data_IF_197954756687
#
_entry.id   IF_197954756687
#
_cell.length_a   1.000
_cell.length_b   1.000
_cell.length_c   1.000
_cell.angle_alpha   90.00
_cell.angle_beta   90.00
_cell.angle_gamma   90.00
#
_symmetry.space_group_name_H-M   'P 1'
#
loop_
_entity.id
_entity.type
_entity.pdbx_description
1 polymer ?
#
# COMPACT_ATOMS: atom_id res chain seq x y z
N UNK A 1 -6.52 29.42 -14.67
CA UNK A 1 -7.19 28.71 -13.71
C UNK A 1 -6.48 27.92 -12.67
N UNK A 2 -6.84 27.98 -11.09
CA UNK A 2 -5.94 27.30 -10.29
C UNK A 2 -6.88 26.13 -10.30
N UNK A 3 -6.18 24.88 -10.53
CA UNK A 3 -6.89 23.75 -10.31
C UNK A 3 -7.13 23.42 -8.62
N UNK A 4 -8.48 23.34 -8.32
CA UNK A 4 -8.48 22.68 -6.98
C UNK A 4 -7.76 21.76 -6.43
N UNK A 5 -6.56 21.73 -5.77
CA UNK A 5 -5.98 20.63 -5.37
C UNK A 5 -6.45 19.99 -3.38
N UNK A 6 -7.00 19.14 -3.63
CA UNK A 6 -7.12 18.50 -2.41
C UNK A 6 -6.00 18.08 -1.99
N UNK A 7 -5.60 17.83 -0.13
CA UNK A 7 -5.00 17.26 0.05
C UNK A 7 -4.97 16.12 1.53
N UNK A 8 -4.50 15.14 1.12
CA UNK A 8 -4.95 14.66 2.48
C UNK A 8 -3.20 14.00 2.99
N UNK A 9 -2.94 13.60 4.80
CA UNK A 9 -1.64 13.33 5.00
C UNK A 9 -2.20 11.92 6.37
N UNK A 10 -1.36 11.28 5.70
CA UNK A 10 -1.71 9.53 5.96
C UNK A 10 -0.54 9.35 6.63
N UNK A 11 -0.03 9.44 8.04
CA UNK A 11 1.24 9.29 8.52
C UNK A 11 1.40 8.78 9.44
N UNK A 12 1.94 7.85 10.21
CA UNK A 12 1.86 6.78 11.17
C UNK A 12 1.47 5.49 10.26
N UNK A 13 0.39 5.18 11.64
CA UNK A 13 -0.42 3.89 11.69
C UNK A 13 -1.94 4.44 11.12
N UNK A 14 -2.37 3.07 9.85
CA UNK A 14 -3.79 2.95 9.78
C UNK A 14 -4.37 2.20 10.59
N UNK A 15 -5.27 3.20 11.36
CA UNK A 15 -6.60 2.53 12.42
C UNK A 15 -7.12 1.88 11.42
N UNK A 16 -8.37 1.07 12.13
CA UNK A 16 -9.51 0.69 12.04
C UNK A 16 -10.18 1.78 12.52
N UNK A 17 -11.01 1.84 11.15
CA UNK A 17 -12.07 3.78 11.30
C UNK A 17 -11.36 4.55 11.38
N UNK A 18 -10.33 4.72 10.96
CA UNK A 18 -9.37 5.66 10.52
C UNK A 18 -10.17 7.05 9.41
N UNK A 19 -10.30 8.10 10.34
CA UNK A 19 -10.87 9.09 10.06
C UNK A 19 -10.23 9.79 8.85
N UNK A 20 -8.69 10.22 8.74
CA UNK A 20 -8.31 10.74 7.71
C UNK A 20 -8.65 9.83 6.37
N UNK A 21 -8.35 8.28 6.24
CA UNK A 21 -8.73 7.79 5.50
C UNK A 21 -10.07 7.79 4.79
N UNK A 22 -11.16 7.81 5.63
CA UNK A 22 -12.58 7.92 5.23
C UNK A 22 -12.55 9.30 4.53
N UNK A 23 -12.34 10.30 5.24
CA UNK A 23 -12.52 11.97 4.38
C UNK A 23 -11.70 12.11 3.06
N UNK A 24 -10.25 10.96 3.02
CA UNK A 24 -9.77 10.98 1.70
C UNK A 24 -10.88 10.21 0.48
N UNK A 25 -11.58 8.87 0.84
CA UNK A 25 -12.15 7.88 0.31
C UNK A 25 -13.41 8.94 0.16
N UNK A 26 -14.11 9.62 0.87
CA UNK A 26 -15.68 10.23 0.65
C UNK A 26 -14.90 11.08 -0.15
N UNK A 27 -14.13 12.18 -0.18
CA UNK A 27 -13.71 12.91 -1.44
C UNK A 27 -13.76 12.70 -2.66
N UNK A 28 -12.76 11.13 -2.68
CA UNK A 28 -12.46 11.23 -3.98
C UNK A 28 -14.17 10.38 -4.38
N UNK A 29 -14.86 9.86 -3.98
CA UNK A 29 -16.28 9.39 -4.50
C UNK A 29 -16.72 10.30 -4.72
N UNK A 30 -16.42 12.09 -4.51
CA UNK A 30 -17.51 12.59 -5.10
C UNK A 30 -16.60 13.84 -5.77
N UNK A 31 -15.23 13.49 -6.35
CA UNK A 31 -14.39 14.29 -6.77
C UNK A 31 -14.85 14.17 -8.51
N UNK A 32 -14.69 15.96 -8.82
CA UNK A 32 -14.89 15.67 -10.65
C UNK A 32 -14.03 15.72 -11.54
N UNK A 33 -14.11 15.44 -12.29
CA UNK A 33 -13.46 15.05 -13.72
C UNK A 33 -11.89 16.17 -13.76
N UNK A 34 -12.24 17.42 -13.18
CA UNK A 34 -11.09 18.67 -13.51
C UNK A 34 -10.55 18.68 -11.99
N UNK A 35 -10.49 17.94 -10.75
CA UNK A 35 -9.74 17.79 -9.62
C UNK A 35 -8.57 17.22 -9.43
N UNK A 36 -7.77 17.76 -8.41
CA UNK A 36 -6.49 17.13 -8.33
C UNK A 36 -6.06 16.55 -6.56
N UNK A 37 -5.82 15.85 -6.17
CA UNK A 37 -5.91 15.08 -5.27
C UNK A 37 -4.42 14.37 -4.69
N UNK A 38 -3.79 15.07 -3.87
CA UNK A 38 -2.53 14.53 -3.34
C UNK A 38 -2.79 13.57 -1.96
N UNK A 39 -2.46 12.84 -1.84
CA UNK A 39 -1.98 11.74 -0.37
C UNK A 39 -0.86 11.01 -0.48
N UNK A 40 -0.37 11.95 0.93
CA UNK A 40 0.67 12.02 1.26
C UNK A 40 0.89 10.87 2.72
N UNK A 41 2.27 10.00 2.39
CA UNK A 41 2.41 8.98 3.50
C UNK A 41 3.74 9.38 3.52
N UNK A 42 3.98 10.55 4.60
CA UNK A 42 5.46 10.54 5.30
C UNK A 42 5.58 8.83 6.47
N UNK A 43 6.53 8.74 6.80
CA UNK A 43 6.75 7.77 8.21
C UNK A 43 5.69 6.80 7.97
N UNK A 44 4.95 6.13 7.38
CA UNK A 44 3.82 5.26 7.08
C UNK A 44 4.23 3.58 8.06
N UNK A 45 3.99 3.45 8.83
CA UNK A 45 4.02 2.36 9.53
C UNK A 45 3.32 0.83 8.95
N UNK A 46 2.27 1.22 8.10
CA UNK A 46 1.17 0.09 7.59
C UNK A 46 -0.16 0.36 8.38
N UNK A 47 -0.47 -0.80 8.95
CA UNK A 47 -1.59 -1.02 9.96
C UNK A 47 -2.46 -1.83 9.27
N UNK A 48 -4.03 -0.92 9.68
CA UNK A 48 -5.07 -1.84 9.23
C UNK A 48 -5.26 -2.36 7.64
N UNK A 49 -5.65 -3.36 7.17
CA UNK A 49 -5.02 -3.89 6.01
C UNK A 49 -6.40 -3.24 5.31
N UNK A 50 -7.78 -3.35 5.76
CA UNK A 50 -8.98 -3.09 5.09
C UNK A 50 -9.11 -1.60 4.71
N UNK A 51 -8.54 -1.37 5.60
CA UNK A 51 -8.80 0.58 5.60
C UNK A 51 -7.46 0.89 4.46
N UNK A 52 -6.61 0.66 4.44
CA UNK A 52 -5.96 0.25 2.67
C UNK A 52 -6.10 -0.21 1.50
N UNK A 53 -7.20 -1.23 1.65
CA UNK A 53 -8.09 -1.83 0.64
C UNK A 53 -8.81 -0.13 0.19
N UNK A 54 -9.65 0.15 1.39
CA UNK A 54 -10.21 0.89 1.24
C UNK A 54 -10.14 1.98 0.08
N UNK A 55 -9.20 2.60 0.90
CA UNK A 55 -8.34 3.55 0.08
C UNK A 55 -7.89 3.45 -1.28
N UNK A 56 -7.25 1.99 -1.65
CA UNK A 56 -7.16 1.59 -2.89
C UNK A 56 -8.01 1.59 -3.96
N UNK A 57 -9.13 0.50 -3.03
CA UNK A 57 -11.00 0.89 -4.52
C UNK A 57 -11.11 2.37 -4.86
N UNK A 58 -11.22 3.09 -3.54
CA UNK A 58 -11.51 4.48 -3.62
C UNK A 58 -10.77 5.19 -4.77
N UNK A 59 -9.62 5.15 -4.70
CA UNK A 59 -8.45 5.49 -5.71
C UNK A 59 -8.89 4.87 -6.96
N UNK A 60 -8.56 4.06 -7.37
CA UNK A 60 -8.80 2.84 -8.38
C UNK A 60 -10.34 3.16 -9.25
N UNK A 61 -11.32 3.57 -8.49
CA UNK A 61 -12.72 3.82 -9.08
C UNK A 61 -12.79 5.13 -9.20
N UNK A 62 -12.37 6.07 -8.73
CA UNK A 62 -11.59 7.39 -9.25
C UNK A 62 -10.91 8.06 -10.38
N UNK A 63 -12.05 7.37 -11.54
CA UNK A 63 -11.64 7.96 -13.24
C UNK A 63 -11.61 9.48 -13.20
N UNK A 64 -12.34 9.92 -12.48
CA UNK A 64 -13.06 11.68 -12.85
C UNK A 64 -11.57 12.43 -12.25
N UNK A 65 -10.57 12.08 -11.38
CA UNK A 65 -9.93 13.03 -11.08
C UNK A 65 -8.16 12.44 -11.01
N UNK A 66 -7.24 13.72 -11.34
CA UNK A 66 -5.81 13.31 -11.10
C UNK A 66 -5.57 13.05 -9.59
N UNK A 67 -4.85 11.79 -9.11
CA UNK A 67 -4.15 11.14 -8.14
C UNK A 67 -2.75 11.53 -7.67
N UNK A 68 -2.61 12.62 -7.33
CA UNK A 68 -0.75 12.18 -6.66
C UNK A 68 -0.62 11.50 -5.65
N UNK A 69 0.33 10.18 -5.21
CA UNK A 69 0.74 9.63 -4.40
C UNK A 69 1.69 10.05 -3.77
N UNK A 70 2.34 10.36 -2.81
CA UNK A 70 3.86 11.23 -2.23
C UNK A 70 3.81 10.22 -1.22
N UNK A 71 4.99 9.42 -1.05
CA UNK A 71 5.82 8.76 -0.08
C UNK A 71 7.13 9.08 0.56
N UNK A 72 7.15 9.01 1.69
CA UNK A 72 8.68 9.97 2.16
C UNK A 72 9.02 9.17 3.50
N UNK A 73 10.28 8.93 3.50
CA UNK A 73 10.58 8.35 4.68
C UNK A 73 10.72 6.69 4.88
N UNK A 74 9.61 6.13 5.49
CA UNK A 74 9.62 4.62 5.28
C UNK A 74 7.90 4.37 5.05
N UNK A 75 7.34 3.50 3.96
CA UNK A 75 6.15 2.46 4.30
C UNK A 75 6.29 1.48 4.63
N UNK A 76 5.53 1.11 5.70
CA UNK A 76 5.37 -0.59 5.92
C UNK A 76 4.46 -1.13 5.59
N UNK A 77 4.30 -2.46 5.39
CA UNK A 77 3.41 -3.38 5.46
C UNK A 77 1.78 -2.89 4.32
N UNK A 78 0.60 -2.57 4.97
CA UNK A 78 -0.28 -1.55 4.06
C UNK A 78 0.04 -0.78 3.64
N UNK A 79 0.82 0.19 4.01
CA UNK A 79 0.95 1.48 3.18
C UNK A 79 2.31 0.57 2.30
N UNK A 80 2.84 -0.07 2.14
CA UNK A 80 3.94 -0.67 1.53
C UNK A 80 3.17 -0.93 0.73
N UNK A 81 1.73 -1.95 0.52
CA UNK A 81 0.79 -2.24 -0.11
C UNK A 81 0.26 -1.34 -1.36
N UNK A 82 -0.59 0.01 -0.79
CA UNK A 82 -0.36 1.27 -1.49
C UNK A 82 0.69 1.71 -2.42
N UNK A 83 2.04 1.78 -1.91
CA UNK A 83 2.93 1.97 -3.28
C UNK A 83 3.06 0.44 -4.12
N UNK A 84 3.38 -0.30 -3.88
CA UNK A 84 3.50 -1.38 -4.61
C UNK A 84 1.95 -1.68 -5.49
N UNK A 85 0.97 -1.17 -5.21
CA UNK A 85 0.08 -1.55 -5.84
C UNK A 85 -0.35 -0.69 -7.35
N UNK A 86 -0.18 1.02 -6.81
CA UNK A 86 0.07 1.66 -8.13
C UNK A 86 1.31 2.26 -8.55
N UNK A 87 2.14 1.67 -8.32
CA UNK A 87 3.22 2.37 -8.88
C UNK A 87 3.52 0.48 -9.87
N UNK A 88 3.58 -0.83 -9.36
CA UNK A 88 3.89 -1.63 -10.23
C UNK A 88 2.67 -2.56 -10.63
N UNK A 89 1.78 -2.88 -9.74
CA UNK A 89 0.93 -4.10 -9.85
C UNK A 89 -0.54 -3.85 -10.82
N UNK A 90 -0.85 -2.81 -10.67
CA UNK A 90 -1.99 -1.61 -10.84
C UNK A 90 -1.64 -0.30 -11.68
N UNK A 91 -1.03 0.29 -12.27
CA UNK A 91 -0.56 1.72 -12.66
C UNK A 91 -1.95 2.29 -13.57
N UNK A 92 -2.22 2.74 -13.14
CA UNK A 92 -3.52 3.71 -14.21
C UNK A 92 -3.39 5.39 -14.39
N UNK A 93 -3.63 5.91 -15.45
CA UNK A 93 -2.79 6.91 -16.16
C UNK A 93 -3.73 8.06 -15.41
N UNK A 94 -4.11 8.10 -14.69
CA UNK A 94 -4.81 9.15 -13.66
C UNK A 94 -4.06 9.15 -12.39
N UNK A 95 -3.34 8.28 -12.05
CA UNK A 95 -2.63 8.16 -10.98
C UNK A 95 -1.01 7.99 -11.08
N UNK A 96 -0.41 8.83 -10.70
CA UNK A 96 1.42 9.24 -9.98
C UNK A 96 1.18 8.83 -8.93
N UNK A 97 2.75 7.92 -8.70
CA UNK A 97 3.10 7.59 -7.27
C UNK A 97 4.97 8.56 -7.73
N UNK A 98 4.78 8.86 -6.40
CA UNK A 98 5.86 9.48 -6.10
C UNK A 98 6.98 9.17 -4.69
N UNK A 99 8.37 10.02 -5.05
CA UNK A 99 8.66 9.39 -3.34
C UNK A 99 9.71 10.96 -3.47
N UNK A 100 9.30 11.18 -2.22
CA UNK A 100 10.07 12.74 -1.97
C UNK A 100 11.20 12.59 -1.34
N UNK A 101 12.03 13.25 -1.16
CA UNK A 101 13.43 12.72 -0.82
C UNK A 101 14.07 11.25 -0.99
N UNK A 102 13.44 10.58 -0.11
CA UNK A 102 14.00 8.88 -0.10
C UNK A 102 12.72 8.19 0.80
N UNK A 103 12.73 6.99 0.01
CA UNK A 103 11.66 6.34 0.79
C UNK A 103 12.15 4.47 0.99
N UNK A 104 12.05 4.22 2.68
CA UNK A 104 12.25 2.99 2.82
C UNK A 104 10.82 2.39 2.64
N UNK A 105 10.82 1.29 1.45
CA UNK A 105 9.61 0.68 1.94
C UNK A 105 10.20 -0.78 2.35
N UNK A 106 8.86 -1.07 2.93
CA UNK A 106 9.27 -2.19 4.20
C UNK A 106 8.10 -3.46 4.00
N UNK A 107 8.00 -4.34 2.93
CA UNK A 107 7.16 -5.08 2.30
C UNK A 107 7.17 -6.54 2.94
N UNK A 108 5.93 -6.93 3.72
CA UNK A 108 5.62 -8.28 4.17
C UNK A 108 4.40 -8.91 4.10
N UNK A 109 4.06 -10.36 4.10
CA UNK A 109 2.61 -10.99 3.96
C UNK A 109 1.82 -10.42 5.03
N UNK A 110 0.35 -10.07 4.85
CA UNK A 110 -0.33 -9.36 5.97
C UNK A 110 -0.57 -10.57 7.02
N UNK A 111 -0.36 -9.83 8.60
CA UNK A 111 -0.09 -10.08 9.66
C UNK A 111 -0.99 -9.90 10.77
N UNK A 112 -1.06 -10.37 11.86
CA UNK A 112 -1.89 -10.52 12.96
C UNK A 112 -0.72 -10.11 14.44
N UNK A 113 -0.97 -9.12 15.04
CA UNK A 113 -0.60 -9.91 17.09
C UNK A 113 -1.66 -10.66 17.53
N UNK A 114 -1.18 -12.35 17.99
CA UNK A 114 -1.91 -12.54 18.80
C UNK A 114 -1.39 -12.58 20.06
N UNK A 115 -1.91 -12.23 20.99
CA UNK A 115 -0.72 -12.00 22.53
C UNK A 115 0.32 -11.28 22.27
N UNK A 116 1.57 -12.26 22.16
CA UNK A 116 2.98 -11.47 21.98
C UNK A 116 3.60 -12.28 20.67
N UNK A 117 2.44 -12.39 20.16
CA UNK A 117 3.47 -13.85 18.95
C UNK A 117 2.65 -13.15 17.63
N UNK A 118 3.69 -13.10 16.59
CA UNK A 118 3.07 -12.07 15.35
C UNK A 118 2.63 -13.78 14.17
N UNK A 119 1.51 -13.43 14.01
CA UNK A 119 1.00 -14.40 13.11
C UNK A 119 0.81 -13.79 11.81
N UNK A 120 1.25 -14.43 10.73
CA UNK A 120 1.09 -14.50 9.24
C UNK A 120 -0.19 -15.22 9.03
N UNK A 121 -0.79 -14.27 7.93
CA UNK A 121 -2.21 -15.09 7.54
C UNK A 121 -1.84 -16.27 6.64
N UNK A 122 -0.97 -16.14 6.26
CA UNK A 122 -0.98 -17.87 5.44
C UNK A 122 -0.24 -19.02 6.41
N UNK A 123 -0.20 -18.75 7.57
CA UNK A 123 -0.32 -19.67 8.66
C UNK A 123 -1.44 -20.37 9.49
N UNK A 124 -2.68 -19.47 9.02
CA UNK A 124 -3.58 -19.45 9.97
C UNK A 124 -4.17 -21.03 8.99
N UNK A 125 -4.08 -21.89 9.85
CA UNK A 125 -4.70 -23.22 9.75
C UNK A 125 -6.04 -23.12 9.24
N UNK A 126 -6.51 -23.74 8.10
CA UNK A 126 -7.82 -23.40 7.57
C UNK A 126 -8.95 -24.06 8.25
N UNK A 127 -8.94 -24.52 8.78
CA UNK A 127 -10.05 -25.19 10.68
C UNK A 127 -10.52 -24.49 11.18
N UNK A 128 -11.91 -23.57 10.57
CA UNK A 128 -12.58 -23.15 11.02
C UNK A 128 -12.31 -21.44 11.85
N UNK A 129 -11.68 -20.64 11.45
CA UNK A 129 -11.35 -19.13 12.24
C UNK A 129 -12.72 -18.45 11.35
N UNK A 130 -13.65 -18.27 12.81
CA UNK A 130 -15.18 -17.66 12.78
C UNK A 130 -14.45 -16.04 12.73
N UNK A 131 -13.08 -15.88 12.99
CA UNK A 131 -12.58 -14.18 14.02
C UNK A 131 -12.56 -13.49 11.90
N UNK A 132 -14.03 -12.71 11.88
CA UNK A 132 -13.83 -11.89 10.48
C UNK A 132 -12.47 -11.59 10.16
N UNK A 133 -11.74 -11.05 11.19
CA UNK A 133 -10.52 -10.12 10.78
C UNK A 133 -9.76 -11.01 10.03
N UNK A 134 -9.59 -12.11 10.94
CA UNK A 134 -8.73 -13.43 10.29
C UNK A 134 -8.95 -13.72 8.64
N UNK A 135 -10.20 -14.20 8.83
CA UNK A 135 -10.67 -14.36 7.03
C UNK A 135 -10.33 -13.61 6.43
N UNK A 136 -10.47 -12.15 6.38
CA UNK A 136 -10.29 -10.87 5.25
C UNK A 136 -8.71 -11.07 5.12
N UNK A 137 -7.92 -10.95 6.36
CA UNK A 137 -6.72 -11.31 5.78
C UNK A 137 -5.74 -12.35 5.00
N UNK A 138 -6.40 -13.52 5.23
CA UNK A 138 -5.94 -14.89 4.51
C UNK A 138 -6.42 -14.31 3.34
N UNK A 139 -8.04 -14.12 3.09
CA UNK A 139 -8.82 -13.86 1.93
C UNK A 139 -7.70 -12.56 1.05
N UNK A 140 -6.92 -11.84 1.54
CA UNK A 140 -6.65 -10.78 0.54
C UNK A 140 -4.64 -10.62 0.58
N UNK A 141 -4.11 -11.78 1.38
CA UNK A 141 -3.36 -12.37 0.81
C UNK A 141 -2.65 -12.66 -0.19
N UNK A 142 -3.28 -13.39 -1.02
CA UNK A 142 -3.00 -13.37 -2.72
C UNK A 142 -2.87 -12.22 -3.58
N UNK A 143 -3.03 -11.28 -3.13
CA UNK A 143 -3.22 -10.32 -4.22
C UNK A 143 -2.25 -9.27 -3.29
N UNK A 144 -1.23 -9.15 -2.09
CA UNK A 144 -0.01 -9.10 -1.48
C UNK A 144 0.80 -9.75 -2.29
N UNK A 145 0.74 -10.94 -2.47
CA UNK A 145 1.53 -11.61 -2.63
C UNK A 145 1.61 -11.35 -4.85
N UNK A 146 0.92 -11.50 -5.14
CA UNK A 146 0.97 -10.34 -6.29
C UNK A 146 1.72 -9.33 -6.45
N UNK A 147 0.99 -8.09 -5.84
CA UNK A 147 1.54 -7.03 -5.48
C UNK A 147 2.81 -6.97 -5.62
N UNK A 148 3.38 -7.84 -4.97
CA UNK A 148 5.21 -8.22 -4.35
C UNK A 148 5.87 -8.69 -5.49
N UNK A 149 5.40 -9.51 -6.02
CA UNK A 149 6.19 -10.65 -6.89
C UNK A 149 6.20 -9.65 -8.58
N UNK A 150 4.95 -8.58 -8.21
CA UNK A 150 4.84 -7.59 -9.90
C UNK A 150 6.07 -6.91 -9.44
N UNK A 151 6.09 -6.30 -8.40
CA UNK A 151 7.15 -5.26 -8.03
C UNK A 151 8.83 -5.69 -8.19
N UNK A 152 8.53 -6.93 -7.42
CA UNK A 152 10.06 -7.75 -7.67
C UNK A 152 10.62 -8.01 -8.89
N UNK A 153 9.73 -8.49 -9.96
CA UNK A 153 10.02 -9.04 -11.52
C UNK A 153 10.42 -7.32 -12.34
N UNK A 154 9.24 -6.74 -11.92
CA UNK A 154 10.05 -4.86 -12.40
C UNK A 154 11.27 -4.94 -11.99
N UNK A 155 11.45 -4.68 -11.13
CA UNK A 155 12.71 -4.25 -10.55
C UNK A 155 13.85 -4.95 -11.25
N UNK A 156 13.79 -6.45 -11.20
CA UNK A 156 14.74 -6.96 -11.73
C UNK A 156 14.73 -6.79 -13.08
N UNK A 157 13.50 -6.42 -13.61
CA UNK A 157 13.79 -6.35 -15.44
C UNK A 157 14.24 -4.75 -15.85
N UNK A 158 14.31 -3.72 -14.97
CA UNK A 158 14.85 -2.58 -15.15
C UNK A 158 16.32 -2.56 -14.26
N UNK A 159 16.71 -4.03 -13.87
CA UNK A 159 18.15 -3.56 -13.66
C UNK A 159 18.45 -3.19 -12.04
N UNK A 160 17.44 -3.14 -11.21
CA UNK A 160 17.57 -2.45 -9.89
C UNK A 160 18.10 -3.44 -9.17
N UNK A 161 19.10 -2.65 -8.04
CA UNK A 161 19.92 -3.45 -7.34
C UNK A 161 19.29 -4.06 -6.07
N UNK A 162 18.88 -5.42 -6.04
CA UNK A 162 17.65 -5.95 -5.49
C UNK A 162 18.62 -7.01 -5.50
N UNK A 163 18.57 -7.36 -3.72
CA UNK A 163 19.15 -9.06 -3.22
C UNK A 163 18.76 -10.23 -3.58
N UNK A 164 19.15 -11.35 -4.12
CA UNK A 164 18.34 -12.24 -4.97
C UNK A 164 17.59 -13.31 -4.23
N UNK A 165 17.95 -12.91 -2.70
CA UNK A 165 16.99 -13.76 -1.93
C UNK A 165 16.08 -13.13 -1.32
N UNK A 166 15.73 -11.46 -1.66
CA UNK A 166 14.55 -11.14 -1.35
C UNK A 166 13.02 -11.65 -1.65
N UNK A 167 12.49 -12.50 -2.64
CA UNK A 167 11.73 -13.13 -3.05
C UNK A 167 11.59 -14.83 -1.51
N UNK A 168 12.53 -14.93 -1.79
CA UNK A 168 12.84 -16.71 -0.47
C UNK A 168 12.43 -15.97 0.90
N UNK A 169 12.84 -14.18 1.00
CA UNK A 169 12.80 -13.80 2.27
C UNK A 169 11.66 -13.51 2.38
N UNK A 170 10.30 -12.98 1.64
CA UNK A 170 9.23 -12.56 1.54
C UNK A 170 8.40 -14.27 1.49
N UNK A 171 8.65 -15.58 0.95
CA UNK A 171 8.15 -16.59 0.90
C UNK A 171 8.35 -17.70 2.03
N UNK A 172 9.04 -17.41 3.01
CA UNK A 172 9.59 -17.27 4.09
C UNK A 172 8.84 -16.41 5.66
N UNK A 173 7.78 -15.50 5.08
CA UNK A 173 7.29 -14.64 5.81
C UNK A 173 8.18 -13.96 6.53
N UNK A 174 9.30 -13.45 5.94
CA UNK A 174 10.46 -12.55 6.46
C UNK A 174 9.73 -10.76 5.67
N UNK A 175 10.72 -9.90 6.06
CA UNK A 175 10.14 -8.41 5.83
C UNK A 175 11.18 -8.03 4.57
N UNK A 176 10.77 -7.78 3.62
CA UNK A 176 11.49 -7.24 2.42
C UNK A 176 11.68 -5.58 2.16
N UNK A 177 12.88 -5.31 2.40
CA UNK A 177 13.31 -3.63 2.36
C UNK A 177 13.64 -2.92 1.29
N UNK A 178 13.49 -2.78 0.29
CA UNK A 178 13.68 -1.61 -0.61
C UNK A 178 13.95 0.07 -0.41
N UNK A 179 15.10 0.41 -0.73
CA UNK A 179 15.02 1.94 -0.61
C UNK A 179 14.73 2.55 -2.09
N UNK A 180 14.02 3.37 -1.93
CA UNK A 180 13.79 4.87 -3.45
C UNK A 180 14.35 6.09 -3.26
N UNK A 181 15.02 6.56 -4.21
CA UNK A 181 15.54 7.72 -4.09
C UNK A 181 14.31 8.53 -4.74
N UNK A 182 14.56 9.83 -4.36
CA UNK A 182 13.36 10.87 -5.12
C UNK A 182 13.08 10.93 -6.28
N UNK A 183 11.67 10.61 -7.32
CA UNK A 183 11.15 11.20 -8.19
C UNK A 183 9.61 10.36 -8.34
N UNK A 184 9.10 9.80 -9.58
CA UNK A 184 8.65 9.38 -9.97
C UNK A 184 8.97 7.75 -9.90
N UNK A 185 7.95 7.02 -9.52
CA UNK A 185 8.22 5.61 -9.66
C UNK A 185 6.76 5.05 -10.55
#
# INVERSE_FOLDING_TARGET
MNRLRKSFLLEGEFRSNDSRINDAVDYLNKACGNSRVLISFPNNQGGHVESAEKLIRAIENTNACKVDLLFSGFAISAAAYVFAYFSFYAPQEHIHTRVNKKLCLVYHKPRFVQKNAIVFSNSIINKATQDPAKKYLLGITPEFDKAFLTMYNTLLEIGYNIAPHMEAVYNMNGDVSIVFDEGLV
#
